data_IF_009422403625
#
_entry.id   IF_009422403625
#
_cell.length_a   1.000
_cell.length_b   1.000
_cell.length_c   1.000
_cell.angle_alpha   90.00
_cell.angle_beta   90.00
_cell.angle_gamma   90.00
#
_symmetry.space_group_name_H-M   'P 1'
#
loop_
_entity.id
_entity.type
_entity.pdbx_description
1 polymer ?
#
# COMPACT_ATOMS: atom_id res chain seq x y z
N UNK A 1 22.23 -7.44 3.34
CA UNK A 1 20.98 -8.09 3.93
C UNK A 1 20.19 -7.97 2.54
N UNK A 2 19.51 -9.46 2.81
CA UNK A 2 18.59 -9.99 1.52
C UNK A 2 17.21 -9.26 2.10
N UNK A 3 16.98 -7.96 0.80
CA UNK A 3 15.70 -7.01 1.25
C UNK A 3 14.93 -8.41 0.41
N UNK A 4 14.55 -9.36 1.01
CA UNK A 4 13.43 -10.48 0.06
C UNK A 4 12.22 -10.40 0.82
N UNK A 5 10.80 -10.14 0.40
CA UNK A 5 9.92 -10.45 0.65
C UNK A 5 9.39 -11.75 0.01
N UNK A 6 10.58 -12.83 0.04
CA UNK A 6 9.79 -13.69 -0.86
C UNK A 6 8.97 -14.77 0.51
N UNK A 7 9.28 -14.44 1.59
CA UNK A 7 8.65 -15.20 2.75
C UNK A 7 7.31 -15.13 2.70
N UNK A 8 6.59 -14.28 2.22
CA UNK A 8 5.77 -13.44 1.97
C UNK A 8 4.15 -14.30 0.86
N UNK A 9 5.00 -14.63 -0.02
CA UNK A 9 4.37 -15.85 -0.98
C UNK A 9 4.11 -17.02 -0.77
N UNK A 10 2.36 -16.88 -1.10
CA UNK A 10 1.67 -18.01 -0.79
C UNK A 10 1.58 -17.78 0.77
N UNK A 11 1.54 -17.02 1.80
CA UNK A 11 1.12 -16.59 2.85
C UNK A 11 0.02 -16.51 2.58
N UNK A 12 -0.87 -17.03 3.81
CA UNK A 12 -2.20 -16.39 3.88
C UNK A 12 -2.23 -14.99 5.05
N UNK A 13 -2.84 -14.14 4.13
CA UNK A 13 -2.75 -12.91 5.41
C UNK A 13 -3.34 -12.68 6.52
N UNK A 14 -3.36 -12.53 7.90
CA UNK A 14 -3.83 -12.60 8.68
C UNK A 14 -5.54 -11.68 9.04
N UNK A 15 -5.81 -11.99 9.85
CA UNK A 15 -7.37 -12.42 10.39
C UNK A 15 -7.18 -10.52 11.29
N UNK A 16 -6.85 -9.60 10.56
CA UNK A 16 -6.55 -8.25 10.94
C UNK A 16 -7.24 -7.58 10.33
N UNK A 17 -8.35 -6.09 10.67
CA UNK A 17 -9.04 -5.87 10.58
C UNK A 17 -8.58 -3.86 10.83
N UNK A 18 -8.42 -3.11 9.72
CA UNK A 18 -7.93 -2.01 9.95
C UNK A 18 -8.68 -0.76 9.05
N UNK A 19 -9.05 -0.13 10.37
CA UNK A 19 -10.23 1.05 9.52
C UNK A 19 -9.20 1.93 8.22
N UNK A 20 -10.70 2.26 7.85
CA UNK A 20 -10.43 3.24 6.59
C UNK A 20 -10.83 3.88 6.37
N UNK A 21 -10.47 5.01 5.31
CA UNK A 21 -10.88 6.73 4.99
C UNK A 21 -12.86 6.61 5.02
N UNK A 22 -13.20 5.87 4.24
CA UNK A 22 -15.07 6.05 4.70
C UNK A 22 -15.61 5.60 5.87
N UNK A 23 -14.88 5.67 6.94
CA UNK A 23 -15.30 5.53 8.46
C UNK A 23 -15.57 3.61 8.34
N UNK A 24 -15.62 2.80 7.51
CA UNK A 24 -15.59 1.33 7.40
C UNK A 24 -14.37 0.57 8.15
N UNK A 25 -14.63 -0.58 8.30
CA UNK A 25 -13.11 -1.55 8.74
C UNK A 25 -13.13 -2.84 7.57
N UNK A 26 -11.96 -2.78 7.45
CA UNK A 26 -11.81 -3.64 6.37
C UNK A 26 -10.80 -4.96 6.71
N UNK A 27 -11.37 -6.18 6.58
CA UNK A 27 -10.60 -7.06 7.12
C UNK A 27 -9.80 -7.97 5.61
N UNK A 28 -8.59 -8.16 5.21
CA UNK A 28 -7.90 -7.90 3.98
C UNK A 28 -8.19 -9.89 3.65
N UNK A 29 -8.05 -10.47 4.70
CA UNK A 29 -8.08 -11.79 5.42
C UNK A 29 -9.59 -12.47 4.84
N UNK A 30 -10.70 -11.77 4.77
CA UNK A 30 -11.79 -12.01 4.36
C UNK A 30 -11.93 -11.95 2.90
N UNK A 31 -11.10 -11.32 2.22
CA UNK A 31 -11.55 -10.24 0.82
C UNK A 31 -11.66 -11.86 -0.19
N UNK A 32 -12.76 -11.81 -0.87
CA UNK A 32 -12.88 -12.85 -2.08
C UNK A 32 -12.33 -12.07 -3.33
N UNK A 33 -11.79 -12.89 -4.12
CA UNK A 33 -11.55 -12.60 -5.54
C UNK A 33 -9.86 -11.67 -5.14
N UNK A 34 -9.11 -11.39 -6.56
CA UNK A 34 -8.38 -10.47 -6.45
C UNK A 34 -8.02 -9.23 -5.76
N UNK A 35 -7.27 -9.12 -4.95
CA UNK A 35 -7.21 -7.84 -4.23
C UNK A 35 -5.66 -6.99 -4.41
N UNK A 36 -5.09 -6.47 -4.93
CA UNK A 36 -4.22 -5.54 -4.68
C UNK A 36 -3.78 -4.50 -3.75
N UNK A 37 -2.90 -4.85 -2.67
CA UNK A 37 -2.54 -4.06 -1.41
C UNK A 37 -1.41 -3.38 -1.85
N UNK A 38 -1.05 -1.80 -2.26
CA UNK A 38 -0.08 -1.23 -2.38
C UNK A 38 -0.04 -0.60 -0.95
N UNK A 39 1.50 -0.34 -0.22
CA UNK A 39 1.83 0.16 0.90
C UNK A 39 2.88 1.15 0.70
N UNK A 40 3.11 2.06 1.12
CA UNK A 40 3.53 2.81 0.95
C UNK A 40 4.05 3.95 2.14
N UNK A 41 5.51 4.70 2.16
CA UNK A 41 6.12 4.90 4.09
C UNK A 41 4.99 6.16 4.48
N UNK A 42 4.58 7.26 3.74
CA UNK A 42 3.78 8.69 3.65
C UNK A 42 3.75 9.72 3.05
N UNK A 43 2.75 10.06 2.63
CA UNK A 43 2.47 10.87 1.80
C UNK A 43 2.98 12.51 2.66
N UNK A 44 3.01 13.31 2.09
CA UNK A 44 3.09 14.87 1.96
C UNK A 44 1.22 15.99 2.55
N UNK A 45 1.73 16.27 3.03
CA UNK A 45 0.36 17.16 3.91
C UNK A 45 0.73 18.73 3.34
N UNK A 46 -0.29 19.41 2.73
CA UNK A 46 -0.03 20.44 2.11
C UNK A 46 0.41 21.30 3.49
N UNK A 47 1.39 22.14 3.70
CA UNK A 47 1.46 23.57 5.07
C UNK A 47 2.84 22.47 5.94
N UNK A 48 2.88 21.43 5.79
CA UNK A 48 3.41 20.46 6.53
C UNK A 48 4.78 20.22 5.95
N UNK A 49 6.26 20.70 6.69
CA UNK A 49 7.22 19.96 6.24
C UNK A 49 7.56 18.30 6.15
N UNK A 50 8.22 17.85 5.25
CA UNK A 50 8.78 16.39 5.48
C UNK A 50 9.54 16.24 6.61
N UNK A 51 10.12 15.19 7.49
CA UNK A 51 10.65 14.80 7.98
C UNK A 51 12.07 14.86 7.47
N UNK A 52 13.04 15.17 8.14
CA UNK A 52 14.03 15.46 8.09
C UNK A 52 15.17 14.12 7.11
N UNK A 53 15.94 14.72 6.12
CA UNK A 53 16.75 14.01 5.37
C UNK A 53 15.89 12.73 4.80
N UNK A 54 14.52 13.60 4.45
CA UNK A 54 13.43 12.28 3.35
C UNK A 54 14.30 12.81 2.72
N UNK A 55 14.74 13.59 1.74
CA UNK A 55 14.92 13.20 -0.05
C UNK A 55 16.08 12.43 0.29
N UNK A 56 16.99 11.66 1.12
CA UNK A 56 18.09 11.10 1.00
C UNK A 56 17.30 9.85 1.05
N UNK A 57 16.68 8.97 1.77
CA UNK A 57 15.40 8.30 1.79
C UNK A 57 15.67 7.07 0.62
N UNK A 58 15.96 6.05 -0.20
CA UNK A 58 15.50 5.55 -1.31
C UNK A 58 14.06 5.21 -0.70
N UNK A 59 13.18 5.71 -1.68
CA UNK A 59 12.07 5.42 -1.87
C UNK A 59 10.92 6.01 -0.29
N UNK A 60 11.49 6.93 0.28
CA UNK A 60 10.77 7.92 0.59
C UNK A 60 9.58 8.65 0.14
N UNK A 61 10.37 9.07 -0.58
CA UNK A 61 9.38 10.23 -2.17
C UNK A 61 8.80 9.35 -2.92
N UNK A 62 7.45 10.09 -3.37
CA UNK A 62 6.35 9.57 -4.29
C UNK A 62 5.55 9.11 -3.94
N UNK A 63 4.97 9.17 -2.67
CA UNK A 63 3.56 8.30 -2.19
C UNK A 63 2.36 9.00 -2.79
N UNK A 64 2.61 10.42 -2.49
CA UNK A 64 1.22 11.10 -3.19
C UNK A 64 1.34 10.46 -5.11
N UNK A 65 2.63 10.87 -5.25
CA UNK A 65 2.34 10.22 -6.79
C UNK A 65 1.75 8.91 -7.12
N UNK A 66 2.10 7.99 -6.09
CA UNK A 66 1.86 6.45 -6.28
C UNK A 66 0.43 6.41 -6.34
N UNK A 67 -0.14 6.98 -4.87
CA UNK A 67 -1.40 7.20 -4.64
C UNK A 67 -2.45 7.65 -6.68
N UNK A 68 -2.04 8.74 -6.84
CA UNK A 68 -2.49 9.45 -8.35
C UNK A 68 -2.24 8.28 -9.12
N UNK A 69 -1.35 7.76 -9.33
CA UNK A 69 -0.63 6.65 -10.18
C UNK A 69 -2.25 5.44 -10.27
N UNK A 70 -2.10 5.11 -9.07
CA UNK A 70 -3.37 4.12 -8.98
C UNK A 70 -4.78 4.45 -8.90
N UNK A 71 -4.72 6.18 -8.82
CA UNK A 71 -6.36 6.56 -9.37
C UNK A 71 -6.36 6.73 -10.79
N UNK A 72 -5.36 7.31 -11.47
CA UNK A 72 -5.25 7.35 -13.00
C UNK A 72 -5.75 5.84 -13.65
N UNK A 73 -5.27 4.21 -12.98
CA UNK A 73 -5.46 3.64 -13.58
C UNK A 73 -6.10 2.41 -12.38
N UNK A 74 -7.11 3.17 -11.96
CA UNK A 74 -8.40 2.60 -11.05
C UNK A 74 -9.20 1.45 -11.88
N UNK A 75 -9.68 1.97 -13.03
CA UNK A 75 -10.52 1.60 -13.91
C UNK A 75 -10.29 0.36 -14.82
N UNK A 76 -8.57 0.40 -15.05
CA UNK A 76 -8.36 -0.39 -16.05
C UNK A 76 -7.80 -1.38 -15.14
N UNK A 77 -7.34 -1.47 -13.50
CA UNK A 77 -7.16 -2.87 -12.47
C UNK A 77 -8.46 -2.98 -12.30
N UNK A 78 -9.82 -2.23 -12.15
CA UNK A 78 -11.13 -2.89 -11.74
C UNK A 78 -11.79 -3.80 -13.00
N UNK A 79 -11.26 -3.60 -14.62
CA UNK A 79 -11.56 -4.16 -15.10
C UNK A 79 -11.21 -5.64 -15.83
N UNK A 80 -9.98 -5.48 -14.90
CA UNK A 80 -9.28 -6.65 -14.61
C UNK A 80 -9.91 -7.16 -13.56
N UNK A 81 -11.18 -7.53 -13.02
CA UNK A 81 -11.62 -7.86 -11.54
C UNK A 81 -10.78 -7.77 -10.19
N UNK A 82 -10.25 -7.10 -10.09
CA UNK A 82 -9.49 -6.86 -8.93
C UNK A 82 -9.66 -5.38 -8.19
N UNK A 83 -9.94 -5.55 -7.07
CA UNK A 83 -9.79 -4.96 -6.02
C UNK A 83 -8.72 -4.04 -5.27
N UNK A 84 -8.67 -2.49 -4.95
CA UNK A 84 -7.57 -1.65 -4.97
C UNK A 84 -7.09 -1.20 -3.45
N UNK A 85 -6.48 -1.33 -2.49
CA UNK A 85 -6.35 -0.27 -1.31
C UNK A 85 -4.83 -0.41 -1.55
N UNK A 86 -4.66 1.02 -0.40
CA UNK A 86 -3.44 1.20 -0.14
C UNK A 86 -3.62 0.86 1.28
N UNK A 87 -2.29 1.23 2.04
CA UNK A 87 -1.60 0.86 3.35
C UNK A 87 -0.84 1.64 3.48
N UNK A 88 -0.71 2.27 4.80
CA UNK A 88 0.81 3.12 5.60
C UNK A 88 0.62 3.11 6.87
N UNK A 89 1.25 3.61 7.69
CA UNK A 89 1.27 3.88 9.60
C UNK A 89 0.56 4.92 9.88
N UNK A 90 0.40 5.87 8.61
CA UNK A 90 -0.65 7.07 9.43
C UNK A 90 -1.29 7.08 9.77
N UNK A 91 -2.44 7.30 10.88
CA UNK A 91 -3.75 7.65 11.18
C UNK A 91 -4.57 7.69 10.50
N UNK A 92 -6.04 7.05 10.56
CA UNK A 92 -7.44 7.30 9.52
C UNK A 92 -7.65 8.93 9.18
N UNK A 93 -7.18 9.42 10.24
CA UNK A 93 -8.09 11.14 9.73
C UNK A 93 -6.61 12.14 8.83
N UNK A 94 -5.26 11.76 9.36
CA UNK A 94 -4.22 11.84 8.09
C UNK A 94 -4.58 10.99 6.97
N UNK A 95 -4.88 10.03 6.84
CA UNK A 95 -5.32 9.69 5.40
C UNK A 95 -6.32 9.80 5.19
N UNK A 96 -7.31 10.22 5.29
CA UNK A 96 -9.24 10.58 4.76
C UNK A 96 -8.65 11.63 4.54
N UNK A 97 -8.21 13.12 5.19
CA UNK A 97 -7.57 14.44 4.54
C UNK A 97 -7.30 13.94 2.96
N UNK A 98 -6.19 12.73 2.87
CA UNK A 98 -5.72 13.16 1.87
C UNK A 98 -6.16 12.13 0.67
N UNK A 99 -6.85 11.19 0.73
CA UNK A 99 -8.24 10.89 0.31
C UNK A 99 -9.83 11.62 -0.46
N UNK A 100 -9.60 12.37 0.48
CA UNK A 100 -10.93 13.72 -0.15
C UNK A 100 -9.99 14.61 -0.57
N UNK A 101 -8.56 15.20 -0.51
CA UNK A 101 -8.43 15.73 -1.34
C UNK A 101 -7.80 15.29 -2.68
N UNK A 102 -7.15 13.95 -2.95
CA UNK A 102 -7.35 13.56 -4.34
C UNK A 102 -7.74 13.06 -4.96
N UNK A 103 -9.45 13.05 -4.29
CA UNK A 103 -10.38 12.13 -4.45
C UNK A 103 -10.09 10.80 -5.21
N UNK A 104 -9.60 10.37 -4.00
CA UNK A 104 -9.04 8.54 -4.38
C UNK A 104 -10.82 7.87 -4.54
N UNK A 105 -10.91 6.98 -5.81
CA UNK A 105 -11.46 5.66 -5.77
C UNK A 105 -11.44 4.87 -4.87
N UNK A 106 -10.58 4.54 -4.31
CA UNK A 106 -10.64 3.58 -3.54
C UNK A 106 -10.22 3.76 -2.02
N UNK A 107 -9.96 2.84 -0.82
CA UNK A 107 -9.99 3.37 0.25
C UNK A 107 -8.33 3.16 0.74
N UNK A 108 -7.81 4.22 1.39
CA UNK A 108 -6.95 3.45 2.56
C UNK A 108 -7.01 3.38 3.75
N UNK A 109 -5.76 2.31 3.93
CA UNK A 109 -5.87 1.61 5.34
C UNK A 109 -4.86 2.17 6.31
N UNK A 110 -5.22 2.16 7.76
CA UNK A 110 -4.49 2.97 8.64
C UNK A 110 -3.58 1.43 9.04
N UNK A 111 -2.52 1.47 9.46
CA UNK A 111 -1.95 0.42 10.39
C UNK A 111 -0.82 1.01 11.22
N UNK A 112 -1.50 2.19 11.69
CA UNK A 112 -1.19 2.90 12.80
C UNK A 112 -0.83 2.50 14.07
N UNK A 113 -0.87 1.44 14.24
CA UNK A 113 -0.51 0.19 15.77
C UNK A 113 0.34 -0.62 15.19
N UNK A 114 0.56 -0.44 13.90
CA UNK A 114 1.62 -2.30 13.72
C UNK A 114 1.15 -3.22 13.30
N UNK A 115 0.27 -3.47 13.61
CA UNK A 115 -0.28 -5.05 13.64
C UNK A 115 -0.34 -5.54 12.60
N UNK A 116 -0.60 -5.27 11.75
CA UNK A 116 -0.59 -5.79 9.92
C UNK A 116 0.65 -5.72 9.77
N UNK A 117 1.65 -4.54 9.04
CA UNK A 117 3.32 -4.65 8.88
C UNK A 117 3.97 -5.80 9.98
N UNK A 118 4.02 -5.77 10.91
CA UNK A 118 4.65 -6.16 11.88
C UNK A 118 4.15 -8.24 12.19
N UNK A 119 2.92 -8.43 11.73
CA UNK A 119 2.77 -9.75 11.47
C UNK A 119 3.01 -10.50 10.64
N UNK A 120 3.05 -9.96 9.06
CA UNK A 120 3.42 -10.02 8.14
C UNK A 120 5.01 -9.66 7.71
N UNK A 121 5.91 -9.54 8.56
CA UNK A 121 7.27 -8.71 8.45
C UNK A 121 7.43 -8.20 7.26
N UNK A 122 6.46 -6.84 7.18
CA UNK A 122 6.54 -6.20 6.19
C UNK A 122 7.89 -5.39 6.40
N UNK A 123 8.54 -5.13 5.37
CA UNK A 123 9.87 -4.12 5.60
C UNK A 123 9.31 -2.73 6.07
N UNK A 124 10.21 -2.26 7.26
CA UNK A 124 9.66 -1.01 7.73
C UNK A 124 11.39 -0.12 7.42
N UNK A 125 11.45 1.04 7.87
CA UNK A 125 12.33 2.17 8.21
C UNK A 125 12.40 3.05 9.53
N UNK A 126 13.12 3.48 9.73
CA UNK A 126 12.70 4.65 11.19
C UNK A 126 13.41 5.77 10.56
N UNK A 127 12.50 7.36 10.97
CA UNK A 127 12.67 8.42 10.39
C UNK A 127 12.47 9.50 11.17
N UNK A 128 12.96 10.35 11.99
CA UNK A 128 12.34 11.43 12.67
C UNK A 128 11.65 10.71 14.05
N UNK A 129 12.14 9.51 14.38
CA UNK A 129 11.12 8.80 15.35
C UNK A 129 10.09 8.13 15.03
N UNK A 130 9.95 8.04 13.22
CA UNK A 130 8.61 7.40 13.21
C UNK A 130 9.07 6.27 12.33
N UNK A 131 8.29 5.38 12.66
CA UNK A 131 8.48 3.88 12.18
C UNK A 131 7.24 3.97 10.77
N UNK A 132 7.97 3.75 9.12
CA UNK A 132 7.33 3.97 8.64
C UNK A 132 7.08 2.29 7.64
N UNK A 133 6.44 1.97 6.53
CA UNK A 133 6.20 0.87 5.90
C UNK A 133 7.41 1.05 4.68
N UNK A 134 8.37 0.04 4.44
CA UNK A 134 8.84 0.73 2.67
C UNK A 134 7.71 0.27 1.56
N UNK A 135 7.98 0.72 0.98
CA UNK A 135 7.52 0.70 -0.38
C UNK A 135 6.76 -0.60 -0.90
N UNK A 136 5.83 -1.31 -0.85
CA UNK A 136 5.71 -3.01 -1.34
C UNK A 136 3.93 -2.96 -1.91
N UNK A 137 4.24 -3.88 -3.08
CA UNK A 137 2.99 -4.43 -3.40
C UNK A 137 2.19 -5.76 -3.41
N UNK A 138 1.49 -5.86 -3.04
CA UNK A 138 1.13 -7.31 -2.85
C UNK A 138 -0.45 -8.03 -4.08
N UNK A 139 -0.12 -8.72 -4.52
CA UNK A 139 -1.57 -9.52 -5.26
C UNK A 139 -1.83 -10.38 -4.39
N UNK A 140 -3.20 -10.26 -4.11
CA UNK A 140 -3.99 -10.96 -2.80
C UNK A 140 -4.84 -11.91 -3.52
N UNK A 141 -4.96 -13.23 -3.49
CA UNK A 141 -6.11 -14.16 -4.35
C UNK A 141 -6.75 -14.83 -3.03
N UNK A 142 -8.24 -14.75 -2.91
CA UNK A 142 -9.08 -15.23 -1.50
C UNK A 142 -8.15 -15.61 -0.36
N UNK A 143 -7.45 -14.01 0.10
CA UNK A 143 -6.93 -13.72 1.22
C UNK A 143 -5.29 -14.69 1.14
N UNK A 144 -4.72 -14.93 -0.25
CA UNK A 144 -3.21 -15.66 -0.17
C UNK A 144 -2.60 -14.61 -0.86
N UNK A 145 -1.36 -13.93 -0.11
CA UNK A 145 -0.31 -13.65 -1.33
C UNK A 145 -0.35 -13.96 -2.46
N UNK A 146 0.10 -13.72 -3.59
CA UNK A 146 0.40 -14.61 -5.06
C UNK A 146 1.31 -14.06 -6.07
N UNK A 147 1.80 -12.92 -5.32
CA UNK A 147 2.55 -12.18 -5.86
C UNK A 147 3.08 -10.88 -5.34
N UNK A 148 4.11 -10.47 -5.69
CA UNK A 148 4.92 -9.52 -4.14
C UNK A 148 5.91 -9.01 -5.67
N UNK A 149 5.77 -6.95 -5.54
CA UNK A 149 6.48 -6.69 -5.88
C UNK A 149 7.09 -5.21 -5.24
N UNK A 150 8.10 -6.15 -5.25
CA UNK A 150 9.80 -5.59 -4.31
C UNK A 150 10.82 -5.76 -4.81
N UNK A 151 11.71 -4.97 -4.56
CA UNK A 151 11.48 -3.50 -3.77
C UNK A 151 11.23 -2.85 -4.82
N UNK A 152 10.54 -1.31 -4.47
CA UNK A 152 9.87 -0.82 -6.02
C UNK A 152 10.87 0.62 -6.09
N UNK A 153 11.76 0.94 -6.66
CA UNK A 153 12.33 2.21 -7.27
C UNK A 153 11.51 3.10 -7.74
N UNK A 154 10.79 2.83 -8.38
CA UNK A 154 10.05 3.99 -9.16
C UNK A 154 8.57 3.83 -8.94
N UNK A 155 8.10 4.86 -7.83
CA UNK A 155 6.45 4.71 -7.36
C UNK A 155 5.89 4.90 -8.73
N UNK A 156 5.65 5.41 -9.74
CA UNK A 156 4.93 5.89 -10.47
C UNK A 156 4.70 4.55 -11.85
N UNK A 157 5.95 3.63 -11.25
CA UNK A 157 5.77 2.27 -12.40
C UNK A 157 5.29 1.33 -11.72
N UNK A 158 4.71 1.29 -10.67
CA UNK A 158 3.97 0.11 -9.76
C UNK A 158 2.63 -0.52 -10.09
N UNK A 159 1.52 1.02 -10.56
CA UNK A 159 0.61 0.13 -11.26
C UNK A 159 0.67 -0.70 -12.56
N UNK A 160 1.48 0.12 -13.62
CA UNK A 160 2.18 -0.46 -14.67
C UNK A 160 2.20 -2.54 -14.71
N UNK A 161 3.10 -2.47 -13.35
CA UNK A 161 3.62 -3.50 -13.02
C UNK A 161 2.36 -4.43 -11.93
N UNK A 162 1.41 -4.24 -11.66
CA UNK A 162 0.38 -4.53 -11.31
C UNK A 162 -0.62 -5.16 -12.52
N UNK A 163 -1.04 -4.34 -13.82
CA UNK A 163 -1.52 -4.53 -15.10
C UNK A 163 -0.71 -5.49 -15.25
N UNK A 164 0.11 -5.58 -15.63
CA UNK A 164 1.05 -6.61 -16.50
C UNK A 164 0.83 -7.78 -15.51
N UNK A 165 0.71 -8.14 -14.31
CA UNK A 165 0.76 -9.26 -13.50
C UNK A 165 -0.67 -9.48 -13.87
N UNK A 166 -1.81 -8.65 -13.98
CA UNK A 166 -3.02 -9.33 -13.90
C UNK A 166 -3.52 -9.44 -15.34
N UNK A 167 -3.00 -9.26 -16.30
CA UNK A 167 -3.16 -9.43 -17.83
C UNK A 167 -2.63 -10.89 -18.07
N UNK A 168 -1.14 -11.48 -17.32
CA UNK A 168 -0.70 -12.23 -17.29
C UNK A 168 -1.44 -13.48 -16.98
N UNK A 169 -2.99 -13.18 -16.14
CA UNK A 169 -3.13 -14.37 -15.62
C UNK A 169 -4.40 -14.84 -16.18
N UNK A 170 -5.17 -13.93 -17.39
CA UNK A 170 -5.92 -14.28 -18.21
C UNK A 170 -5.29 -14.64 -19.41
#
# INVERSE_FOLDING_TARGET
>A
MKNSCEHLLGARLPHITLPATNGSSINLSRLLGTTILFCYPMTSKPGIESPTSWDEIPGARGCTLQNCEYKNNFLEISNLNASIYGVSTQDTDYQKEMAERLILPFLILSDSKFEFCDTLRIPTFTVDNKILIKRITLVIENGTIEAIHYPIHKSTSDPNWVISYLTSKV
#
